data_IF_687215869927
#
_entry.id   IF_687215869927
#
_cell.length_a   1.000
_cell.length_b   1.000
_cell.length_c   1.000
_cell.angle_alpha   90.00
_cell.angle_beta   90.00
_cell.angle_gamma   90.00
#
_symmetry.space_group_name_H-M   'P 1'
#
loop_
_entity.id
_entity.type
_entity.pdbx_description
1 polymer ?
#
# COMPACT_ATOMS: atom_id res chain seq x y z
N UNK A 1 33.54 -17.73 -9.11
CA UNK A 1 34.09 -16.86 -10.13
C UNK A 1 32.17 -16.72 -10.95
N UNK A 2 31.68 -15.99 -11.53
CA UNK A 2 31.99 -14.22 -11.73
C UNK A 2 31.29 -13.07 -10.09
N UNK A 3 32.04 -12.24 -9.82
CA UNK A 3 32.66 -11.17 -10.22
C UNK A 3 31.78 -9.56 -11.17
N UNK A 4 31.34 -9.44 -9.87
CA UNK A 4 31.16 -7.98 -9.31
C UNK A 4 30.75 -6.73 -10.73
N UNK A 5 29.97 -6.02 -10.47
CA UNK A 5 30.14 -4.63 -10.39
C UNK A 5 28.77 -4.35 -9.51
N UNK A 6 29.21 -3.38 -8.46
CA UNK A 6 28.61 -2.27 -7.90
C UNK A 6 28.73 -1.01 -8.42
N UNK A 7 27.75 -0.12 -8.91
CA UNK A 7 28.23 1.38 -9.48
C UNK A 7 27.69 2.55 -8.57
N UNK A 8 28.98 2.72 -7.77
CA UNK A 8 28.41 4.32 -7.17
C UNK A 8 29.53 5.54 -7.69
N UNK A 9 28.59 6.36 -7.78
CA UNK A 9 29.18 7.96 -7.83
C UNK A 9 28.90 8.84 -6.76
N UNK A 10 30.19 9.75 -6.58
CA UNK A 10 29.69 11.14 -5.32
C UNK A 10 30.10 11.89 -6.34
N UNK A 11 29.30 13.29 -5.58
CA UNK A 11 29.62 14.34 -5.10
C UNK A 11 30.93 15.50 -5.78
N UNK A 12 30.32 16.76 -5.79
CA UNK A 12 31.07 17.78 -5.77
C UNK A 12 31.54 18.48 -7.53
N UNK A 13 31.07 19.21 -7.66
CA UNK A 13 31.91 20.47 -7.33
C UNK A 13 30.40 21.92 -8.10
N UNK A 14 30.36 23.26 -6.53
CA UNK A 14 29.84 24.32 -7.58
C UNK A 14 30.97 25.16 -8.08
N UNK A 15 30.42 26.48 -9.19
CA UNK A 15 29.97 27.86 -8.13
C UNK A 15 28.57 28.32 -8.41
N UNK A 16 28.14 29.15 -7.89
CA UNK A 16 28.38 30.34 -7.17
C UNK A 16 28.47 31.47 -7.91
N UNK A 17 27.03 32.09 -7.40
CA UNK A 17 26.39 33.71 -7.30
C UNK A 17 26.45 34.88 -8.52
N UNK A 18 25.87 35.83 -8.46
CA UNK A 18 25.00 36.33 -7.50
C UNK A 18 23.47 36.76 -7.82
N UNK A 19 23.28 36.89 -6.19
CA UNK A 19 22.38 37.72 -5.82
C UNK A 19 22.31 39.15 -5.31
N UNK A 20 21.48 40.05 -6.14
CA UNK A 20 21.29 41.74 -5.64
C UNK A 20 19.90 41.67 -4.89
N UNK A 21 19.82 41.65 -3.43
CA UNK A 21 19.50 42.76 -2.78
C UNK A 21 19.29 44.48 -3.47
N UNK A 22 18.44 44.37 -2.56
CA UNK A 22 17.89 45.73 -2.58
C UNK A 22 17.56 46.44 -0.95
N UNK A 23 18.67 47.20 -0.44
CA UNK A 23 18.13 47.69 0.63
C UNK A 23 18.65 49.19 0.76
N UNK A 24 17.56 50.04 1.67
CA UNK A 24 17.65 51.45 1.53
C UNK A 24 18.57 51.98 1.79
N UNK A 25 18.64 53.54 1.43
CA UNK A 25 19.53 54.77 1.94
C UNK A 25 18.98 55.84 1.23
N UNK A 26 19.04 57.21 2.17
CA UNK A 26 18.66 58.20 1.31
C UNK A 26 19.20 59.70 0.99
N UNK A 27 18.62 61.04 1.29
CA UNK A 27 19.03 62.01 0.49
C UNK A 27 20.55 63.16 1.13
N UNK A 28 20.91 64.07 0.13
CA UNK A 28 19.98 65.41 0.61
C UNK A 28 20.06 66.34 -0.63
N UNK A 29 19.77 67.48 -0.33
CA UNK A 29 20.03 69.05 -1.32
C UNK A 29 18.64 69.28 -1.69
N UNK A 30 17.83 70.75 -1.65
CA UNK A 30 17.94 71.41 -0.86
C UNK A 30 19.18 72.73 -1.65
N UNK A 31 18.40 73.73 -2.08
CA UNK A 31 18.81 74.76 -2.69
C UNK A 31 17.04 75.49 -2.99
N UNK A 32 17.06 76.99 -2.54
CA UNK A 32 17.34 77.85 -1.10
C UNK A 32 16.29 79.29 -1.53
N UNK A 33 16.22 80.01 -0.97
CA UNK A 33 15.14 81.15 -0.55
C UNK A 33 16.12 82.34 -1.62
N UNK A 34 16.29 83.71 -2.05
CA UNK A 34 15.18 84.83 -0.98
C UNK A 34 14.12 85.33 -2.10
N UNK A 35 13.85 86.40 -1.03
CA UNK A 35 12.74 87.13 -0.01
C UNK A 35 12.66 88.43 0.26
N UNK A 36 11.48 88.81 0.80
CA UNK A 36 11.09 90.07 0.59
C UNK A 36 10.59 90.96 -0.26
N UNK A 37 10.07 91.93 -0.45
CA UNK A 37 9.76 93.34 1.27
C UNK A 37 8.56 93.82 0.70
N UNK A 38 7.94 94.24 1.85
CA UNK A 38 6.92 94.86 2.06
C UNK A 38 7.17 96.25 1.47
N UNK A 39 6.01 97.03 1.00
CA UNK A 39 6.10 99.07 1.53
C UNK A 39 4.74 99.35 1.13
N UNK A 40 4.32 100.12 2.45
CA UNK A 40 3.38 101.16 2.33
C UNK A 40 3.79 102.48 1.46
N UNK A 41 2.68 103.05 1.42
CA UNK A 41 2.67 104.60 1.34
C UNK A 41 1.63 105.21 2.05
N UNK A 42 1.93 106.43 2.84
CA UNK A 42 0.81 107.16 3.72
C UNK A 42 0.90 108.73 3.07
N UNK A 43 0.20 109.43 2.96
CA UNK A 43 -0.05 110.76 3.26
C UNK A 43 0.85 111.61 2.34
N UNK A 44 0.41 112.89 1.79
CA UNK A 44 0.54 114.03 1.45
C UNK A 44 1.45 114.43 0.05
N UNK A 45 1.61 115.26 -0.63
CA UNK A 45 1.47 116.53 -0.05
C UNK A 45 0.49 117.77 -0.49
N UNK A 46 0.62 119.16 0.32
CA UNK A 46 0.04 119.89 0.48
C UNK A 46 -0.81 120.53 -1.32
N UNK A 47 -2.12 121.26 -1.33
CA UNK A 47 -2.31 122.05 -2.15
C UNK A 47 -0.99 123.09 -2.42
N UNK A 48 -0.78 123.58 -3.50
CA UNK A 48 0.07 125.17 -4.12
C UNK A 48 -0.99 125.22 -5.10
N UNK A 49 -1.06 127.05 -5.02
CA UNK A 49 -1.87 127.80 -6.58
C UNK A 49 -0.75 128.00 -7.73
N UNK A 50 -1.00 127.75 -8.42
CA UNK A 50 -0.46 127.85 -10.17
C UNK A 50 -1.01 127.44 -11.32
N UNK A 51 -1.28 128.35 -11.91
CA UNK A 51 -1.52 128.64 -13.34
C UNK A 51 -2.07 126.76 -14.12
N UNK A 52 -3.08 126.58 -14.54
CA UNK A 52 -3.52 125.39 -15.23
C UNK A 52 -2.71 125.61 -16.55
N UNK A 53 -1.85 123.88 -16.80
CA UNK A 53 -1.42 123.81 -18.16
C UNK A 53 -2.61 122.49 -18.35
N UNK A 54 -3.37 122.80 -19.35
CA UNK A 54 -4.32 121.57 -19.51
C UNK A 54 -4.34 120.44 -20.29
N UNK A 55 -2.82 120.93 -21.51
CA UNK A 55 -2.04 120.35 -22.70
C UNK A 55 -1.25 119.21 -22.28
N UNK A 56 -0.76 119.16 -21.08
CA UNK A 56 -0.11 117.93 -20.67
C UNK A 56 -1.15 117.32 -20.08
N UNK A 57 -1.93 117.16 -19.25
CA UNK A 57 -3.07 116.18 -18.81
C UNK A 57 -3.98 115.53 -19.62
N UNK A 58 -4.16 116.39 -20.70
CA UNK A 58 -5.03 115.74 -21.73
C UNK A 58 -4.27 114.33 -22.34
N UNK A 59 -2.36 114.63 -22.74
CA UNK A 59 -1.83 113.42 -23.20
C UNK A 59 -1.56 112.23 -22.23
N UNK A 60 -1.82 111.94 -20.72
CA UNK A 60 -1.75 111.18 -19.94
C UNK A 60 -2.77 110.52 -19.60
N UNK A 61 -4.12 111.71 -20.15
CA UNK A 61 -5.08 110.89 -20.08
C UNK A 61 -5.63 110.21 -21.55
N UNK A 62 -4.78 110.16 -22.35
CA UNK A 62 -4.75 109.42 -23.52
C UNK A 62 -3.69 108.30 -23.53
N UNK A 63 -2.82 108.20 -22.94
CA UNK A 63 -2.05 107.21 -22.74
C UNK A 63 -2.48 106.21 -21.43
N UNK A 64 -3.31 106.74 -20.73
CA UNK A 64 -3.88 105.81 -19.78
C UNK A 64 -5.25 105.60 -19.95
N UNK A 65 -5.49 106.17 -21.20
CA UNK A 65 -7.02 105.14 -21.84
C UNK A 65 -6.55 104.17 -22.96
N UNK A 66 -5.54 104.52 -23.59
CA UNK A 66 -4.98 103.29 -24.07
C UNK A 66 -4.35 102.47 -23.40
N UNK A 67 -3.47 102.60 -22.27
CA UNK A 67 -2.97 101.10 -21.61
C UNK A 67 -3.90 100.01 -21.03
N UNK A 68 -5.36 101.10 -20.44
CA UNK A 68 -6.72 100.61 -20.42
C UNK A 68 -7.44 99.47 -20.97
N UNK A 69 -7.47 100.19 -22.34
CA UNK A 69 -7.90 99.61 -23.47
C UNK A 69 -6.35 98.22 -23.94
N UNK A 70 -5.53 98.28 -23.37
CA UNK A 70 -4.32 97.23 -23.51
C UNK A 70 -4.58 96.15 -23.05
N UNK A 71 -4.84 96.65 -21.82
CA UNK A 71 -5.62 95.46 -20.40
C UNK A 71 -6.38 94.62 -20.47
N UNK A 72 -7.40 95.89 -20.87
CA UNK A 72 -8.80 95.44 -21.51
C UNK A 72 -8.56 93.67 -22.52
N UNK A 73 -8.25 94.26 -23.85
CA UNK A 73 -8.02 93.29 -24.80
C UNK A 73 -6.96 92.33 -24.60
N UNK A 74 -6.23 92.70 -23.53
CA UNK A 74 -5.20 90.78 -22.51
C UNK A 74 -6.16 90.62 -21.69
N UNK A 75 -6.78 91.33 -21.20
CA UNK A 75 -7.28 90.33 -20.15
C UNK A 75 -8.84 89.54 -20.89
N UNK A 76 -9.25 90.32 -22.21
CA UNK A 76 -10.31 89.14 -23.04
C UNK A 76 -9.51 88.34 -23.62
N UNK A 77 -7.97 88.31 -24.41
CA UNK A 77 -7.55 87.11 -24.46
C UNK A 77 -6.94 86.06 -24.10
N UNK A 78 -7.33 86.38 -22.42
CA UNK A 78 -6.90 85.55 -21.59
C UNK A 78 -8.06 85.21 -21.45
N UNK A 79 -9.42 85.38 -21.16
CA UNK A 79 -10.42 84.78 -20.89
C UNK A 79 -11.18 83.91 -22.01
N UNK A 80 -10.93 84.42 -23.46
CA UNK A 80 -11.11 83.58 -23.95
C UNK A 80 -10.33 82.42 -24.19
N UNK A 81 -8.98 82.46 -24.04
CA UNK A 81 -8.31 81.35 -23.39
C UNK A 81 -9.02 80.67 -22.19
N UNK A 82 -9.25 81.31 -21.25
CA UNK A 82 -10.03 80.29 -20.26
C UNK A 82 -11.07 79.68 -20.88
N UNK A 83 -12.14 80.29 -21.83
CA UNK A 83 -12.92 79.83 -22.07
C UNK A 83 -12.49 78.33 -23.09
N UNK A 84 -11.93 78.67 -23.68
CA UNK A 84 -11.10 77.58 -24.61
C UNK A 84 -10.70 76.38 -23.24
N UNK A 85 -10.00 76.44 -22.36
CA UNK A 85 -9.71 75.61 -21.69
C UNK A 85 -10.90 74.57 -20.87
N UNK A 86 -12.02 75.66 -20.49
CA UNK A 86 -12.95 75.38 -19.97
C UNK A 86 -13.68 74.19 -20.98
N UNK A 87 -13.39 74.72 -21.87
CA UNK A 87 -14.15 73.78 -22.93
C UNK A 87 -13.73 72.22 -23.40
N UNK A 88 -12.38 72.06 -23.16
CA UNK A 88 -11.18 71.45 -22.98
C UNK A 88 -11.43 70.41 -22.54
N UNK A 89 -11.27 71.22 -20.85
CA UNK A 89 -11.86 70.52 -19.84
C UNK A 89 -13.10 69.32 -19.52
N UNK A 90 -14.40 70.25 -20.85
CA UNK A 90 -15.73 69.36 -20.36
C UNK A 90 -15.77 67.96 -21.50
N UNK A 91 -15.10 68.58 -22.61
CA UNK A 91 -14.81 67.28 -23.20
C UNK A 91 -13.76 66.24 -22.90
N UNK A 92 -12.67 66.16 -22.19
CA UNK A 92 -11.71 65.10 -21.40
C UNK A 92 -13.01 64.60 -20.54
N UNK A 93 -13.50 65.57 -19.55
CA UNK A 93 -14.38 64.95 -18.49
C UNK A 93 -15.64 64.03 -19.39
N UNK A 94 -16.22 64.22 -20.53
CA UNK A 94 -16.88 63.85 -21.05
C UNK A 94 -16.52 62.72 -22.02
N UNK A 95 -15.46 62.58 -22.58
CA UNK A 95 -14.37 61.34 -22.83
C UNK A 95 -14.14 60.16 -21.84
N UNK A 96 -13.72 61.13 -20.68
CA UNK A 96 -13.38 59.95 -19.65
C UNK A 96 -14.88 59.41 -18.96
N UNK A 97 -16.23 60.37 -18.81
CA UNK A 97 -17.63 59.68 -18.68
C UNK A 97 -17.36 58.47 -19.82
N UNK A 98 -17.45 58.63 -20.81
CA UNK A 98 -17.82 57.78 -21.56
C UNK A 98 -16.77 56.75 -21.70
N UNK A 99 -15.35 56.35 -21.99
CA UNK A 99 -14.31 55.78 -21.52
C UNK A 99 -14.66 54.93 -20.08
N UNK A 100 -15.60 55.42 -19.11
CA UNK A 100 -15.55 55.02 -17.71
C UNK A 100 -16.58 53.66 -17.88
N UNK A 101 -17.58 54.21 -18.92
CA UNK A 101 -18.81 53.30 -19.13
C UNK A 101 -17.78 52.20 -19.96
N UNK A 102 -17.23 52.52 -20.99
CA UNK A 102 -17.01 51.53 -21.72
C UNK A 102 -15.79 50.67 -20.94
N UNK A 103 -15.24 51.10 -20.38
CA UNK A 103 -14.53 50.23 -19.59
C UNK A 103 -15.36 49.21 -18.26
N UNK A 104 -16.09 49.24 -18.02
CA UNK A 104 -17.13 49.00 -17.28
C UNK A 104 -17.80 47.64 -18.30
N UNK A 105 -18.53 48.23 -19.11
CA UNK A 105 -19.20 47.06 -19.90
C UNK A 105 -18.02 46.07 -20.44
N UNK A 106 -16.77 46.08 -20.73
CA UNK A 106 -15.90 45.34 -21.67
C UNK A 106 -15.59 43.98 -19.96
N UNK A 107 -15.57 45.12 -18.87
CA UNK A 107 -15.15 44.33 -17.32
C UNK A 107 -16.55 43.17 -17.06
N UNK A 108 -17.92 43.60 -17.54
CA UNK A 108 -19.20 42.75 -17.29
C UNK A 108 -19.14 41.84 -18.35
N UNK A 109 -17.87 41.93 -19.68
CA UNK A 109 -18.46 40.95 -20.74
C UNK A 109 -16.90 39.98 -20.87
N UNK A 110 -16.30 40.26 -20.33
CA UNK A 110 -14.66 39.38 -19.64
C UNK A 110 -15.30 38.32 -18.74
N UNK A 111 -14.31 37.25 -18.35
CA UNK A 111 -14.48 36.18 -19.34
C UNK A 111 -15.56 35.32 -18.47
N UNK A 112 -16.40 35.83 -17.50
CA UNK A 112 -17.62 34.85 -16.54
C UNK A 112 -18.23 33.58 -17.54
N UNK A 113 -18.27 33.53 -18.60
CA UNK A 113 -19.11 32.26 -19.52
C UNK A 113 -17.73 31.31 -19.60
N UNK A 114 -16.50 31.84 -19.78
CA UNK A 114 -15.73 30.79 -19.72
C UNK A 114 -14.86 30.26 -18.96
N UNK A 115 -14.86 30.85 -17.87
CA UNK A 115 -14.81 30.59 -16.25
C UNK A 115 -15.84 29.51 -15.91
N UNK A 116 -17.21 29.36 -16.17
CA UNK A 116 -17.72 28.79 -16.13
C UNK A 116 -18.02 27.66 -16.62
N UNK A 117 -17.79 27.38 -17.96
CA UNK A 117 -17.66 26.11 -18.48
C UNK A 117 -16.31 25.53 -18.30
N UNK A 118 -15.80 25.92 -17.84
CA UNK A 118 -13.93 24.93 -17.26
C UNK A 118 -14.37 24.62 -15.79
N UNK A 119 -14.87 25.40 -15.05
CA UNK A 119 -15.98 24.98 -14.01
C UNK A 119 -16.45 24.00 -13.97
N UNK A 120 -17.64 23.88 -15.18
CA UNK A 120 -18.35 22.67 -15.47
C UNK A 120 -17.62 20.97 -15.69
N UNK A 121 -16.66 21.45 -16.92
CA UNK A 121 -15.61 20.62 -17.23
C UNK A 121 -15.11 20.27 -15.85
N UNK A 122 -14.41 20.64 -15.21
CA UNK A 122 -13.93 20.56 -13.70
C UNK A 122 -14.79 19.62 -13.02
N UNK A 123 -15.81 19.96 -13.02
CA UNK A 123 -16.95 19.35 -11.94
C UNK A 123 -16.66 17.69 -12.17
N UNK A 124 -17.43 17.70 -14.01
CA UNK A 124 -17.73 16.44 -14.26
C UNK A 124 -16.23 15.90 -14.49
N UNK A 125 -15.05 15.98 -14.72
CA UNK A 125 -13.52 15.82 -14.62
C UNK A 125 -13.81 14.60 -13.01
N UNK A 126 -13.91 15.68 -12.08
CA UNK A 126 -14.28 15.40 -10.61
C UNK A 126 -15.02 14.13 -10.73
N UNK A 127 -16.37 14.22 -10.94
CA UNK A 127 -17.41 13.15 -11.12
C UNK A 127 -16.70 11.65 -11.65
N UNK A 128 -16.08 12.28 -12.65
CA UNK A 128 -15.71 11.14 -13.71
C UNK A 128 -14.57 10.40 -12.69
N UNK A 129 -13.76 11.09 -12.14
CA UNK A 129 -12.70 9.99 -10.95
C UNK A 129 -13.15 9.97 -9.86
N UNK A 130 -14.63 10.50 -9.46
CA UNK A 130 -15.34 9.55 -8.62
C UNK A 130 -15.86 7.79 -8.63
N UNK A 131 -16.47 8.18 -9.92
CA UNK A 131 -16.91 7.28 -10.45
C UNK A 131 -16.11 6.30 -10.50
N UNK A 132 -14.54 6.38 -11.54
CA UNK A 132 -13.91 5.59 -11.63
C UNK A 132 -12.94 4.72 -10.29
N UNK A 133 -12.90 5.32 -9.34
CA UNK A 133 -12.36 5.44 -7.83
C UNK A 133 -13.47 4.28 -7.42
N UNK A 134 -14.76 4.32 -7.30
CA UNK A 134 -15.78 3.65 -6.83
C UNK A 134 -15.77 2.43 -7.40
N UNK A 135 -15.54 2.58 -8.88
CA UNK A 135 -15.79 1.21 -9.81
C UNK A 135 -14.15 0.44 -9.52
N UNK A 136 -13.06 1.04 -8.85
CA UNK A 136 -11.80 0.43 -8.83
C UNK A 136 -11.88 -0.09 -7.50
N UNK A 137 -12.52 0.64 -6.93
CA UNK A 137 -12.80 -0.27 -5.64
C UNK A 137 -13.51 -1.67 -5.16
N UNK A 138 -14.65 -1.37 -6.01
CA UNK A 138 -15.43 -2.79 -6.16
C UNK A 138 -14.45 -3.93 -7.09
N UNK A 139 -13.98 -3.23 -8.15
CA UNK A 139 -13.05 -4.81 -8.78
C UNK A 139 -11.71 -5.10 -8.28
N UNK A 140 -11.13 -4.32 -6.79
CA UNK A 140 -10.46 -4.94 -5.87
C UNK A 140 -11.07 -5.50 -4.82
N UNK A 141 -12.39 -5.22 -4.52
CA UNK A 141 -13.06 -6.37 -3.53
C UNK A 141 -13.30 -7.86 -4.11
N UNK A 142 -14.10 -7.55 -5.61
CA UNK A 142 -14.05 -8.85 -6.47
C UNK A 142 -12.75 -9.46 -7.01
N UNK A 143 -11.99 -8.92 -7.33
CA UNK A 143 -10.80 -9.95 -7.06
C UNK A 143 -10.26 -10.54 -5.43
N UNK A 144 -10.11 -9.69 -4.66
CA UNK A 144 -9.85 -10.15 -3.26
C UNK A 144 -10.53 -11.38 -3.16
N UNK A 145 -12.08 -11.61 -3.30
CA UNK A 145 -13.17 -12.48 -2.89
C UNK A 145 -12.74 -13.54 -4.02
N UNK A 146 -12.56 -13.52 -5.07
CA UNK A 146 -11.23 -14.41 -6.17
C UNK A 146 -10.10 -15.12 -5.72
N UNK A 147 -9.86 -13.60 -5.24
CA UNK A 147 -8.31 -14.76 -4.68
C UNK A 147 -8.48 -15.59 -3.09
N UNK A 148 -9.04 -15.25 -2.21
CA UNK A 148 -10.02 -16.63 -1.35
C UNK A 148 -10.81 -17.53 -1.55
N UNK A 149 -11.44 -17.26 -2.19
CA UNK A 149 -12.08 -18.46 -3.57
C UNK A 149 -10.58 -19.41 -3.58
N UNK A 150 -10.27 -19.11 -4.36
CA UNK A 150 -9.16 -19.52 -5.38
C UNK A 150 -8.02 -20.49 -4.02
N UNK A 151 -7.59 -19.81 -3.08
CA UNK A 151 -6.95 -19.91 -1.94
C UNK A 151 -7.87 -21.39 -1.35
N UNK A 152 -9.33 -21.31 -0.92
CA UNK A 152 -9.41 -22.46 -0.53
C UNK A 152 -9.98 -23.74 -1.35
N UNK A 153 -9.57 -23.01 -2.70
CA UNK A 153 -10.04 -24.44 -3.83
C UNK A 153 -8.75 -24.90 -4.03
N UNK A 154 -7.64 -24.37 -3.57
CA UNK A 154 -5.67 -24.77 -3.51
C UNK A 154 -5.94 -25.67 -2.86
N UNK A 155 -6.15 -25.46 -1.28
CA UNK A 155 -6.78 -25.92 0.14
C UNK A 155 -6.85 -27.27 -0.18
N UNK A 156 -8.43 -27.17 -0.21
CA UNK A 156 -9.26 -28.74 -1.02
C UNK A 156 -8.92 -29.47 -1.68
N UNK A 157 -8.09 -29.02 -3.04
CA UNK A 157 -7.28 -29.70 -4.04
C UNK A 157 -6.42 -30.68 -3.34
N UNK A 158 -5.20 -30.01 -2.47
CA UNK A 158 -4.10 -30.44 -1.89
C UNK A 158 -5.01 -31.58 -0.51
N UNK A 159 -5.79 -31.08 0.22
CA UNK A 159 -6.10 -32.03 1.63
C UNK A 159 -6.55 -33.27 0.85
N UNK A 160 -7.79 -33.21 -0.64
CA UNK A 160 -8.01 -34.52 -1.93
C UNK A 160 -7.03 -35.25 -2.18
N UNK A 161 -5.79 -34.48 -2.65
CA UNK A 161 -4.35 -34.83 -3.59
C UNK A 161 -3.86 -35.93 -2.15
N UNK A 162 -4.08 -35.88 -0.47
CA UNK A 162 -3.51 -36.45 0.09
C UNK A 162 -3.99 -37.51 0.67
N UNK A 163 -5.78 -37.37 0.98
CA UNK A 163 -6.26 -38.24 0.85
C UNK A 163 -6.63 -39.63 -0.15
N UNK A 164 -5.89 -38.90 -1.20
CA UNK A 164 -6.07 -40.09 -2.36
C UNK A 164 -5.10 -40.77 -2.51
N UNK A 165 -3.71 -40.32 -2.41
CA UNK A 165 -2.27 -40.96 -1.48
C UNK A 165 -2.50 -42.04 -0.48
N UNK A 166 -3.18 -41.41 0.51
CA UNK A 166 -3.60 -42.40 1.20
C UNK A 166 -4.25 -43.46 1.12
N UNK A 167 -5.16 -42.81 0.54
CA UNK A 167 -6.14 -44.69 0.06
C UNK A 167 -5.48 -45.06 -1.50
N UNK A 168 -4.51 -44.83 -1.95
CA UNK A 168 -3.56 -45.52 -2.74
C UNK A 168 -2.30 -46.50 -2.11
N UNK A 169 -1.93 -45.89 -1.00
CA UNK A 169 -0.95 -46.34 0.33
C UNK A 169 -1.45 -47.56 1.04
N UNK A 170 -3.18 -47.58 1.54
CA UNK A 170 -3.78 -48.39 1.98
C UNK A 170 -4.33 -49.52 1.25
N UNK A 171 -4.36 -49.04 -0.07
CA UNK A 171 -4.57 -50.06 -1.15
C UNK A 171 -3.85 -51.09 -1.64
N UNK A 172 -2.64 -50.35 -1.87
CA UNK A 172 -1.07 -50.78 -2.01
C UNK A 172 -1.15 -52.09 -0.93
N UNK A 173 -0.80 -51.88 0.28
CA UNK A 173 -0.97 -52.47 1.70
C UNK A 173 -1.51 -53.37 1.56
N UNK A 174 -2.99 -53.10 1.17
CA UNK A 174 -3.92 -54.49 1.20
C UNK A 174 -4.24 -55.35 0.24
N UNK A 175 -3.21 -55.32 -1.22
CA UNK A 175 -2.40 -55.49 -2.02
C UNK A 175 -1.74 -57.24 -1.42
N UNK A 176 -0.71 -56.43 -0.92
CA UNK A 176 0.51 -57.10 -0.42
C UNK A 176 0.22 -58.16 0.69
N UNK A 177 -1.18 -57.79 1.37
CA UNK A 177 -1.41 -58.57 2.51
C UNK A 177 -2.40 -59.77 1.72
N UNK A 178 -3.10 -59.76 1.07
CA UNK A 178 -3.73 -60.59 0.01
C UNK A 178 -2.91 -61.67 -0.56
N UNK A 179 -1.58 -61.36 -0.92
CA UNK A 179 -0.80 -61.69 -1.73
C UNK A 179 0.22 -62.29 -0.72
N UNK A 180 0.31 -61.89 0.18
CA UNK A 180 1.08 -62.63 1.47
C UNK A 180 0.26 -63.55 2.19
N UNK A 181 -0.95 -63.24 1.79
CA UNK A 181 -2.28 -64.29 2.68
C UNK A 181 -2.32 -65.66 1.82
N UNK A 182 -2.34 -65.51 0.52
CA UNK A 182 -2.40 -66.04 -0.58
C UNK A 182 -1.09 -67.22 -0.92
N UNK A 183 0.32 -66.88 -0.44
CA UNK A 183 1.34 -67.71 -0.44
C UNK A 183 1.28 -68.38 1.22
N UNK A 184 0.49 -68.18 1.91
CA UNK A 184 0.30 -68.89 3.39
C UNK A 184 -0.52 -69.56 2.94
N UNK A 185 -1.64 -69.21 1.91
CA UNK A 185 -2.40 -70.79 1.64
C UNK A 185 -1.93 -71.54 1.06
N UNK A 186 -1.49 -71.40 0.16
CA UNK A 186 -0.28 -72.14 -0.76
C UNK A 186 0.56 -73.35 -0.20
N UNK A 187 1.07 -72.57 0.95
CA UNK A 187 2.01 -73.41 2.39
C UNK A 187 1.27 -74.05 2.98
N UNK A 188 0.19 -74.01 3.37
CA UNK A 188 -0.78 -75.10 3.89
C UNK A 188 -1.49 -75.96 3.12
N UNK A 189 -2.04 -75.34 1.65
CA UNK A 189 -2.24 -76.96 1.02
C UNK A 189 -1.06 -77.37 0.55
N UNK A 190 0.13 -77.09 0.03
CA UNK A 190 1.22 -77.78 -0.06
C UNK A 190 1.57 -79.18 1.63
N UNK A 191 1.28 -78.46 2.63
CA UNK A 191 1.56 -79.00 3.92
C UNK A 191 -0.05 -80.66 4.10
N UNK A 192 -0.62 -80.06 3.88
CA UNK A 192 -1.90 -80.99 3.90
C UNK A 192 -1.65 -81.81 2.96
N UNK A 193 -0.92 -81.35 1.19
CA UNK A 193 -0.83 -82.55 0.09
C UNK A 193 0.10 -83.74 1.06
N UNK A 194 1.14 -83.19 1.38
CA UNK A 194 2.41 -83.96 2.07
C UNK A 194 2.13 -85.02 3.44
N UNK A 195 0.97 -83.71 4.06
CA UNK A 195 0.73 -85.01 5.02
C UNK A 195 -0.33 -85.95 4.52
N UNK A 196 -1.14 -86.01 3.66
CA UNK A 196 -2.16 -87.13 3.29
C UNK A 196 -1.35 -87.89 1.90
N UNK A 197 -0.37 -87.69 1.41
CA UNK A 197 0.95 -88.50 1.05
C UNK A 197 1.76 -89.48 2.07
N UNK A 198 2.19 -89.09 3.08
CA UNK A 198 2.54 -89.38 4.34
C UNK A 198 1.47 -90.30 4.59
N UNK A 199 0.51 -90.14 4.90
CA UNK A 199 -0.45 -90.94 5.46
C UNK A 199 -1.36 -92.43 4.52
N UNK A 200 -1.00 -92.33 3.43
CA UNK A 200 -1.47 -93.22 2.35
C UNK A 200 -0.25 -94.17 2.17
N UNK A 201 1.22 -93.59 2.39
CA UNK A 201 1.82 -94.68 2.68
C UNK A 201 1.82 -95.31 3.77
N UNK A 202 1.85 -94.66 4.73
CA UNK A 202 1.89 -95.42 5.95
C UNK A 202 0.57 -96.33 6.09
N UNK A 203 -0.88 -95.84 5.09
CA UNK A 203 -1.91 -96.58 5.17
C UNK A 203 -0.83 -98.43 4.06
N UNK A 204 -0.22 -97.87 3.28
CA UNK A 204 0.07 -98.91 2.58
C UNK A 204 0.88 -100.17 2.84
N UNK A 205 2.13 -99.23 3.93
CA UNK A 205 3.20 -100.20 4.63
C UNK A 205 2.42 -101.04 5.73
N UNK A 206 1.50 -100.45 6.30
CA UNK A 206 0.82 -101.17 7.60
C UNK A 206 0.28 -102.43 6.42
N UNK A 207 -0.84 -101.95 5.75
CA UNK A 207 -1.59 -103.40 4.90
C UNK A 207 -0.38 -104.58 4.19
N UNK A 208 0.83 -104.02 3.67
CA UNK A 208 2.01 -105.06 3.48
C UNK A 208 2.31 -105.95 4.94
N UNK A 209 2.55 -105.03 5.74
CA UNK A 209 3.27 -105.78 6.81
C UNK A 209 1.97 -106.78 7.38
N UNK A 210 0.80 -106.13 7.41
CA UNK A 210 -0.25 -107.04 7.73
C UNK A 210 -0.03 -108.80 6.86
N UNK A 211 -0.44 -107.90 5.41
CA UNK A 211 -0.42 -109.54 4.44
C UNK A 211 1.20 -110.16 4.85
N UNK A 212 2.21 -109.80 4.91
CA UNK A 212 3.48 -110.36 5.77
C UNK A 212 3.12 -111.00 6.57
N UNK A 213 2.50 -110.42 8.13
CA UNK A 213 2.56 -111.33 9.11
C UNK A 213 0.96 -112.15 8.93
N UNK A 214 -0.08 -111.94 7.96
CA UNK A 214 -0.75 -113.19 7.27
C UNK A 214 0.00 -113.99 6.72
N UNK A 215 0.80 -113.98 5.77
CA UNK A 215 1.42 -115.22 4.82
C UNK A 215 2.39 -116.19 6.19
N UNK A 216 3.14 -115.62 7.25
CA UNK A 216 4.07 -115.63 7.78
C UNK A 216 3.58 -116.63 9.43
N UNK A 217 2.10 -116.39 9.29
CA UNK A 217 0.98 -117.00 10.44
C UNK A 217 0.80 -118.40 9.51
N UNK A 218 0.30 -118.15 7.86
CA UNK A 218 -0.08 -119.32 7.16
C UNK A 218 0.92 -119.96 6.95
N UNK A 219 2.39 -119.84 6.74
CA UNK A 219 3.19 -120.51 6.95
C UNK A 219 3.67 -121.15 7.89
N UNK A 220 3.68 -120.61 9.34
CA UNK A 220 3.46 -121.05 10.56
C UNK A 220 2.44 -121.96 10.76
N UNK A 221 1.05 -122.05 9.97
CA UNK A 221 -0.02 -122.87 10.44
C UNK A 221 0.02 -124.13 9.14
N UNK A 222 1.33 -124.49 8.33
CA UNK A 222 1.43 -125.03 6.96
C UNK A 222 2.86 -125.62 7.25
N UNK A 223 3.28 -126.56 7.72
CA UNK A 223 4.73 -127.47 7.34
C UNK A 223 5.50 -126.83 8.50
N UNK A 224 5.55 -127.92 9.58
CA UNK A 224 6.94 -127.78 10.18
C UNK A 224 7.60 -129.09 9.86
N UNK A 225 7.90 -129.81 8.59
CA UNK A 225 8.47 -131.33 8.59
C UNK A 225 9.93 -130.89 8.29
N UNK A 226 10.51 -131.47 9.08
CA UNK A 226 12.01 -131.06 9.15
C UNK A 226 12.34 -132.36 8.43
N UNK A 227 12.77 -132.42 6.57
CA UNK A 227 13.61 -133.31 6.01
C UNK A 227 14.78 -133.16 5.76
N UNK A 228 15.45 -134.49 6.08
CA UNK A 228 16.71 -134.39 6.26
C UNK A 228 17.77 -134.84 5.69
N UNK A 229 17.72 -134.20 4.28
CA UNK A 229 18.84 -134.06 3.18
C UNK A 229 19.93 -133.79 3.75
N UNK A 230 21.32 -134.09 3.77
CA UNK A 230 22.37 -133.51 3.49
C UNK A 230 22.78 -132.72 2.63
N UNK A 231 22.56 -131.25 2.99
CA UNK A 231 23.37 -130.61 1.67
C UNK A 231 25.07 -130.35 1.79
N UNK A 232 25.82 -129.77 1.32
CA UNK A 232 26.99 -129.47 1.42
C UNK A 232 26.98 -128.41 2.95
N UNK A 233 26.97 -128.52 3.72
CA UNK A 233 27.32 -127.63 4.90
C UNK A 233 28.39 -126.71 4.71
N UNK A 234 29.44 -127.25 3.82
CA UNK A 234 30.83 -126.27 3.40
C UNK A 234 30.57 -125.49 2.66
N UNK A 235 29.55 -125.63 1.96
CA UNK A 235 28.75 -124.12 1.29
C UNK A 235 28.26 -123.42 1.37
N UNK A 236 26.86 -123.54 2.21
CA UNK A 236 26.06 -122.86 2.43
C UNK A 236 26.60 -122.01 3.70
N UNK A 237 27.68 -122.74 4.85
CA UNK A 237 28.21 -121.89 5.61
C UNK A 237 29.06 -120.74 4.96
N UNK A 238 29.66 -120.90 4.04
CA UNK A 238 31.07 -120.00 3.03
C UNK A 238 30.03 -119.04 1.96
N UNK A 239 28.76 -119.26 1.41
CA UNK A 239 27.61 -118.58 1.09
C UNK A 239 27.18 -117.37 2.09
N UNK A 240 26.62 -118.04 3.47
CA UNK A 240 26.50 -117.57 4.26
C UNK A 240 26.87 -116.34 4.85
N UNK A 241 28.38 -116.94 4.76
CA UNK A 241 29.54 -115.93 5.55
C UNK A 241 29.98 -114.83 4.53
N UNK A 242 29.48 -115.46 3.13
CA UNK A 242 29.88 -114.19 1.83
C UNK A 242 28.73 -112.96 1.86
N UNK A 243 27.82 -113.83 2.65
CA UNK A 243 26.40 -112.45 2.31
C UNK A 243 26.57 -111.40 3.94
N UNK A 244 27.16 -112.22 5.01
CA UNK A 244 27.32 -111.17 6.07
C UNK A 244 28.56 -110.09 5.76
N UNK A 245 29.69 -110.80 5.07
CA UNK A 245 31.02 -110.17 4.54
C UNK A 245 30.53 -109.27 3.73
N UNK A 246 29.62 -109.61 2.84
CA UNK A 246 28.94 -107.90 2.02
C UNK A 246 28.03 -107.33 2.26
N UNK A 247 26.95 -107.57 3.52
CA UNK A 247 26.20 -106.87 3.91
C UNK A 247 27.29 -106.01 5.17
N UNK A 248 28.00 -106.21 5.90
CA UNK A 248 28.61 -105.78 6.25
C UNK A 248 29.87 -104.54 5.20
N UNK A 249 30.39 -104.88 4.42
CA UNK A 249 30.59 -103.70 3.39
C UNK A 249 29.66 -102.96 3.45
N UNK A 250 28.41 -103.65 3.00
CA UNK A 250 27.60 -102.67 2.27
C UNK A 250 26.85 -101.07 3.79
N UNK A 251 27.14 -101.98 4.53
CA UNK A 251 26.75 -101.19 5.72
C UNK A 251 27.85 -100.10 6.32
N UNK A 252 28.92 -100.43 6.31
CA UNK A 252 30.07 -99.82 6.57
C UNK A 252 30.64 -98.72 5.14
N UNK A 253 30.17 -98.96 3.79
CA UNK A 253 29.99 -97.95 2.94
C UNK A 253 28.64 -96.86 2.76
N UNK A 254 27.92 -97.37 3.23
CA UNK A 254 26.20 -96.59 3.55
C UNK A 254 26.59 -95.49 4.61
N UNK A 255 26.84 -96.35 5.55
CA UNK A 255 27.10 -95.42 6.48
C UNK A 255 28.21 -94.21 6.26
N UNK A 256 29.37 -94.53 5.61
CA UNK A 256 30.27 -93.76 5.32
C UNK A 256 29.63 -92.68 4.44
N UNK A 257 28.78 -92.95 3.34
CA UNK A 257 28.08 -92.23 2.23
C UNK A 257 26.92 -91.13 3.21
N UNK A 258 25.95 -92.03 4.51
CA UNK A 258 25.46 -90.72 4.75
C UNK A 258 26.21 -89.58 5.64
N UNK A 259 27.16 -90.25 6.32
CA UNK A 259 28.26 -89.34 7.04
C UNK A 259 28.71 -88.33 5.93
N UNK A 260 29.28 -88.48 4.62
CA UNK A 260 29.81 -87.88 3.90
C UNK A 260 28.48 -86.99 3.16
N UNK A 261 27.44 -87.38 3.10
CA UNK A 261 25.79 -86.24 2.82
C UNK A 261 25.83 -85.89 3.86
N UNK A 262 25.90 -85.94 5.57
CA UNK A 262 25.61 -85.20 6.64
C UNK A 262 26.56 -84.15 6.78
N UNK A 263 27.33 -84.15 6.41
CA UNK A 263 28.59 -83.48 6.59
C UNK A 263 28.57 -82.12 5.36
N UNK A 264 28.33 -82.73 4.14
CA UNK A 264 28.28 -81.84 2.90
C UNK A 264 26.77 -80.84 3.19
N UNK A 265 25.94 -81.36 3.70
CA UNK A 265 24.41 -80.90 4.45
C UNK A 265 24.64 -79.57 5.67
N UNK A 266 25.24 -80.08 6.11
CA UNK A 266 26.10 -79.17 7.38
C UNK A 266 26.99 -77.95 6.85
N UNK A 267 27.91 -78.13 5.96
CA UNK A 267 28.94 -77.08 5.21
C UNK A 267 27.75 -76.30 4.28
N UNK A 268 27.08 -76.76 3.60
CA UNK A 268 26.59 -75.78 2.70
C UNK A 268 25.40 -75.11 3.38
N UNK A 269 24.71 -75.66 5.03
CA UNK A 269 23.84 -74.70 5.20
C UNK A 269 24.61 -73.61 6.16
N UNK A 270 25.46 -73.91 6.89
CA UNK A 270 26.62 -72.86 7.10
C UNK A 270 27.16 -71.94 6.51
N UNK A 271 27.44 -72.23 5.07
CA UNK A 271 27.78 -71.43 4.40
C UNK A 271 26.85 -70.26 3.82
N UNK A 272 25.39 -70.96 4.29
CA UNK A 272 24.09 -70.35 3.07
C UNK A 272 24.18 -69.19 4.53
N UNK A 273 24.19 -69.69 5.98
CA UNK A 273 23.87 -68.97 6.52
C UNK A 273 24.89 -67.62 7.19
N UNK A 274 25.78 -67.58 6.88
CA UNK A 274 27.33 -66.98 6.62
C UNK A 274 26.87 -66.03 5.55
N UNK A 275 26.35 -66.23 4.50
CA UNK A 275 26.15 -65.78 3.30
C UNK A 275 24.65 -64.78 3.66
N UNK A 276 24.13 -65.43 4.05
CA UNK A 276 22.62 -64.36 5.14
C UNK A 276 23.05 -63.68 5.80
N UNK A 277 24.07 -63.97 6.60
CA UNK A 277 24.91 -62.99 7.71
C UNK A 277 25.40 -61.71 6.87
N UNK A 278 26.12 -62.12 6.10
CA UNK A 278 26.96 -60.93 5.50
C UNK A 278 26.08 -60.13 4.42
N UNK A 279 24.99 -60.34 4.05
CA UNK A 279 23.36 -59.60 3.50
C UNK A 279 23.26 -58.86 4.43
N UNK A 280 22.84 -59.40 5.67
CA UNK A 280 21.98 -58.94 6.47
C UNK A 280 22.78 -57.42 6.85
N UNK A 281 24.30 -57.90 7.11
CA UNK A 281 25.20 -56.85 7.76
C UNK A 281 25.77 -55.41 7.03
N UNK A 282 25.68 -56.02 5.71
CA UNK A 282 25.41 -54.81 3.99
C UNK A 282 24.36 -54.04 4.41
N UNK A 283 22.94 -55.08 3.90
CA UNK A 283 21.89 -54.15 4.32
C UNK A 283 21.91 -52.49 5.60
N UNK A 284 22.27 -53.65 6.67
CA UNK A 284 22.06 -53.02 7.89
C UNK A 284 23.02 -51.73 7.94
N UNK A 285 24.40 -51.73 7.67
CA UNK A 285 25.26 -50.63 6.99
C UNK A 285 25.07 -49.71 5.83
N UNK A 286 23.75 -50.06 4.95
CA UNK A 286 23.15 -49.09 4.30
C UNK A 286 21.96 -48.25 4.60
N UNK A 287 21.69 -48.75 5.26
CA UNK A 287 20.27 -48.06 6.05
C UNK A 287 21.30 -47.26 7.14
N UNK A 288 22.10 -47.65 7.92
CA UNK A 288 22.72 -46.35 8.53
C UNK A 288 23.79 -45.43 7.84
N UNK A 289 24.20 -45.78 6.67
CA UNK A 289 24.92 -44.54 5.46
C UNK A 289 23.64 -43.80 5.31
N UNK A 290 22.30 -44.19 5.21
CA UNK A 290 20.80 -43.23 4.96
C UNK A 290 20.76 -42.46 5.66
N UNK A 291 20.83 -42.90 7.11
CA UNK A 291 19.91 -42.37 8.11
C UNK A 291 21.17 -41.32 8.51
N UNK A 292 22.77 -41.30 7.97
CA UNK A 292 23.41 -40.25 8.15
C UNK A 292 23.68 -39.22 7.06
N UNK A 293 23.46 -39.41 6.33
CA UNK A 293 22.59 -38.45 5.05
C UNK A 293 21.79 -38.02 5.22
N UNK A 294 20.59 -38.54 5.37
CA UNK A 294 19.07 -37.80 5.74
C UNK A 294 19.18 -36.85 7.51
N UNK A 295 20.51 -37.34 7.98
CA UNK A 295 19.94 -36.54 9.10
C UNK A 295 21.06 -35.17 9.00
N UNK A 296 22.04 -35.54 7.97
CA UNK A 296 22.66 -34.44 7.88
C UNK A 296 22.32 -33.20 6.35
N UNK A 297 21.00 -33.59 5.66
CA UNK A 297 20.06 -33.12 4.81
C UNK A 297 19.07 -31.90 6.08
N UNK A 298 18.61 -32.76 7.11
CA UNK A 298 17.82 -32.31 7.96
C UNK A 298 18.49 -30.99 8.59
N UNK A 299 19.77 -30.90 9.07
CA UNK A 299 20.46 -30.79 9.66
C UNK A 299 20.85 -29.45 8.89
N UNK A 300 21.38 -29.41 7.83
CA UNK A 300 21.32 -28.28 6.15
C UNK A 300 20.22 -27.99 6.29
N UNK A 301 18.38 -28.35 6.04
CA UNK A 301 17.54 -27.73 6.09
C UNK A 301 17.10 -27.16 7.29
N UNK A 302 17.70 -27.43 8.49
CA UNK A 302 17.20 -26.48 9.87
C UNK A 302 17.77 -25.28 9.36
N UNK A 303 19.95 -25.51 9.38
CA UNK A 303 20.03 -24.30 8.82
C UNK A 303 19.97 -23.29 8.22
N UNK A 304 19.06 -23.93 6.84
CA UNK A 304 18.96 -22.88 6.05
C UNK A 304 17.81 -22.29 6.56
N UNK A 305 16.58 -23.00 7.00
CA UNK A 305 15.61 -22.39 7.30
C UNK A 305 15.36 -21.44 8.83
N UNK A 306 16.42 -21.11 9.55
CA UNK A 306 16.96 -20.37 10.46
C UNK A 306 17.49 -19.14 10.15
N UNK A 307 18.46 -19.40 9.18
CA UNK A 307 19.35 -18.51 8.01
C UNK A 307 18.43 -17.27 7.70
N UNK A 308 16.85 -18.02 6.93
CA UNK A 308 15.62 -17.53 6.52
C UNK A 308 15.16 -16.48 7.56
N UNK A 309 14.58 -17.40 8.78
CA UNK A 309 14.20 -16.68 9.94
C UNK A 309 14.88 -15.43 10.41
N UNK A 310 16.38 -15.38 10.37
CA UNK A 310 17.04 -14.36 10.84
C UNK A 310 16.65 -13.29 9.61
N UNK A 311 17.19 -13.14 8.24
CA UNK A 311 16.33 -12.39 7.59
C UNK A 311 15.76 -11.73 7.77
N UNK A 312 14.63 -12.54 7.66
CA UNK A 312 13.12 -12.25 7.96
C UNK A 312 12.66 -11.44 8.71
N UNK A 313 13.38 -11.45 10.26
CA UNK A 313 13.43 -10.39 11.18
C UNK A 313 14.40 -9.34 11.21
N UNK A 314 15.38 -9.87 10.56
CA UNK A 314 16.04 -8.25 10.00
C UNK A 314 15.48 -7.29 8.90
N UNK A 315 14.72 -7.72 8.18
CA UNK A 315 13.72 -7.04 7.45
C UNK A 315 12.55 -6.65 8.14
N UNK A 316 12.06 -7.30 8.89
CA UNK A 316 11.02 -6.52 9.80
C UNK A 316 11.60 -5.59 10.68
N UNK A 317 12.48 -5.45 11.36
CA UNK A 317 13.09 -4.54 12.01
C UNK A 317 13.47 -3.11 10.99
N UNK A 318 14.40 -3.87 10.21
CA UNK A 318 14.40 -2.52 9.31
C UNK A 318 13.35 -2.14 8.89
N UNK A 319 12.13 -2.60 8.39
CA UNK A 319 10.94 -1.75 7.98
C UNK A 319 10.30 -1.35 8.73
N UNK A 320 10.57 -1.99 9.95
CA UNK A 320 9.79 -0.99 11.68
C UNK A 320 10.70 0.11 11.90
N UNK A 321 11.79 -0.14 11.74
CA UNK A 321 13.16 0.96 11.87
C UNK A 321 12.00 2.66 10.64
N UNK A 322 12.51 2.18 9.21
CA UNK A 322 11.78 3.14 8.30
C UNK A 322 10.74 3.55 8.41
N UNK A 323 9.42 3.13 8.78
CA UNK A 323 7.89 3.38 9.33
C UNK A 323 8.31 4.16 10.10
N UNK A 324 8.62 4.05 11.50
CA UNK A 324 9.23 4.91 12.84
C UNK A 324 9.75 6.30 12.09
N UNK A 325 10.52 6.18 10.91
CA UNK A 325 11.25 7.61 10.72
C UNK A 325 10.49 8.23 9.97
N UNK A 326 9.74 7.58 9.10
CA UNK A 326 8.74 8.59 7.90
C UNK A 326 7.33 9.04 9.31
N UNK A 327 6.64 7.97 10.24
CA UNK A 327 6.37 8.62 11.41
C UNK A 327 6.61 10.35 12.06
N UNK A 328 7.91 9.80 12.46
CA UNK A 328 8.80 11.05 12.99
C UNK A 328 8.34 11.82 11.82
N UNK A 329 8.69 12.08 10.73
CA UNK A 329 8.84 13.14 9.73
C UNK A 329 7.16 13.80 9.70
N UNK A 330 6.73 12.71 9.41
CA UNK A 330 4.77 12.94 9.99
C UNK A 330 4.74 13.95 10.64
N UNK A 331 4.93 13.41 12.00
CA UNK A 331 4.48 14.51 13.18
C UNK A 331 5.08 16.15 13.05
N UNK A 332 6.40 15.86 12.51
CA UNK A 332 7.16 16.93 12.94
C UNK A 332 6.92 17.75 11.56
N UNK A 333 6.24 17.45 10.29
CA UNK A 333 5.47 17.84 9.85
C UNK A 333 4.30 18.79 9.78
N UNK A 334 3.64 17.82 10.44
CA UNK A 334 2.44 18.36 11.60
C UNK A 334 2.29 19.29 12.54
N UNK A 335 4.10 19.42 12.97
CA UNK A 335 4.20 20.16 14.18
C UNK A 335 4.51 21.95 13.44
N UNK A 336 5.38 22.06 12.22
CA UNK A 336 5.61 22.82 11.75
C UNK A 336 4.27 23.29 10.91
N UNK A 337 3.13 22.32 10.81
CA UNK A 337 2.50 23.19 10.54
C UNK A 337 1.30 24.38 11.00
N UNK A 338 1.16 23.30 12.66
CA UNK A 338 0.60 24.10 13.57
C UNK A 338 1.64 25.23 13.93
N UNK A 339 2.32 25.36 14.09
CA UNK A 339 3.28 26.72 14.59
C UNK A 339 2.75 27.58 13.40
N UNK A 340 3.32 27.48 12.16
CA UNK A 340 2.63 28.29 10.70
C UNK A 340 1.05 28.48 11.06
N UNK A 341 0.33 28.20 11.47
CA UNK A 341 -1.42 28.15 12.01
C UNK A 341 -1.16 29.36 12.77
N UNK A 342 -0.61 29.38 13.71
CA UNK A 342 -0.52 30.04 15.14
C UNK A 342 -0.18 31.22 14.97
N UNK A 343 1.22 31.47 14.34
CA UNK A 343 1.72 32.16 14.35
C UNK A 343 0.70 33.36 12.79
N UNK A 344 0.12 32.40 12.09
CA UNK A 344 -0.65 33.12 11.13
C UNK A 344 -1.74 34.12 11.92
N UNK A 345 -2.44 33.00 12.70
CA UNK A 345 -3.73 33.92 13.52
C UNK A 345 -2.82 35.11 14.51
N UNK A 346 -1.88 34.68 15.20
CA UNK A 346 -1.42 36.10 15.63
C UNK A 346 -0.68 37.74 14.79
N UNK A 347 -0.58 37.55 13.75
CA UNK A 347 -0.12 38.57 12.42
C UNK A 347 -1.45 38.47 12.11
N UNK A 348 -2.88 38.04 12.07
CA UNK A 348 -3.97 38.33 12.14
C UNK A 348 -4.92 39.54 13.10
N UNK A 349 -4.62 39.08 14.52
CA UNK A 349 -4.69 39.68 15.25
C UNK A 349 -4.52 40.60 15.42
N UNK A 350 -2.86 41.04 15.19
CA UNK A 350 -1.84 42.22 15.37
C UNK A 350 -2.50 43.13 13.62
N UNK A 351 -2.93 42.71 12.95
CA UNK A 351 -3.54 43.74 11.74
C UNK A 351 -5.06 43.91 11.89
N UNK A 352 -5.54 43.42 12.76
CA UNK A 352 -6.72 43.58 13.27
C UNK A 352 -6.81 44.71 14.11
N UNK A 353 -5.89 44.78 15.14
CA UNK A 353 -5.93 45.87 16.28
C UNK A 353 -4.93 47.03 15.73
N UNK A 354 -4.01 46.75 14.96
CA UNK A 354 -3.56 47.87 13.65
C UNK A 354 -4.72 48.65 13.22
N UNK A 355 -5.58 48.25 12.51
CA UNK A 355 -6.82 48.39 11.65
C UNK A 355 -7.55 49.31 13.30
N UNK A 356 -7.94 48.87 14.21
CA UNK A 356 -8.47 49.20 15.24
C UNK A 356 -7.99 50.51 15.79
N UNK A 357 -7.02 50.92 15.69
CA UNK A 357 -5.73 52.06 15.94
C UNK A 357 -5.69 52.87 15.17
N UNK A 358 -5.73 52.84 13.48
CA UNK A 358 -5.99 53.57 12.51
C UNK A 358 -7.37 53.82 12.61
N UNK A 359 -8.22 53.45 12.63
CA UNK A 359 -9.63 53.74 12.74
C UNK A 359 -9.94 54.85 13.84
N UNK A 360 -9.60 54.61 14.42
CA UNK A 360 -9.30 55.66 16.13
C UNK A 360 -8.60 57.08 15.68
N UNK A 361 -7.83 56.93 15.01
CA UNK A 361 -7.00 57.89 14.16
C UNK A 361 -7.62 58.49 13.27
N UNK A 362 -8.48 57.87 12.85
CA UNK A 362 -9.46 58.52 11.16
C UNK A 362 -10.41 59.51 11.70
N UNK A 363 -11.22 58.66 13.26
CA UNK A 363 -11.96 59.40 13.75
C UNK A 363 -11.25 61.03 14.29
N UNK A 364 -10.25 60.95 15.18
CA UNK A 364 -9.35 61.89 15.61
C UNK A 364 -8.90 63.32 15.28
N UNK A 365 -8.30 62.55 13.81
CA UNK A 365 -8.20 63.58 12.40
C UNK A 365 -9.65 64.18 12.00
N UNK A 366 -10.80 63.28 11.50
CA UNK A 366 -11.97 63.81 11.96
C UNK A 366 -12.12 64.86 12.55
N UNK A 367 -12.83 64.69 14.06
CA UNK A 367 -12.87 65.66 15.08
C UNK A 367 -12.02 66.80 14.70
N UNK A 368 -10.69 66.71 14.59
CA UNK A 368 -9.94 68.37 14.35
C UNK A 368 -9.95 69.19 13.43
N UNK A 369 -10.30 68.23 12.30
CA UNK A 369 -10.91 69.01 11.05
C UNK A 369 -12.26 69.82 11.13
N UNK A 370 -12.74 68.96 11.69
CA UNK A 370 -14.28 69.62 12.10
C UNK A 370 -14.20 71.06 13.03
N UNK A 371 -13.22 70.84 14.26
CA UNK A 371 -13.04 71.88 15.34
C UNK A 371 -12.25 72.75 14.60
N UNK A 372 -11.58 72.57 13.66
CA UNK A 372 -10.87 73.63 12.92
C UNK A 372 -11.59 74.18 11.76
N UNK A 373 -13.08 73.64 11.23
CA UNK A 373 -13.88 74.17 10.12
C UNK A 373 -14.76 75.07 11.17
N UNK A 374 -14.79 74.70 12.37
CA UNK A 374 -15.71 75.60 13.85
C UNK A 374 -14.81 76.87 14.07
N UNK A 375 -13.56 77.31 13.92
CA UNK A 375 -12.89 78.47 14.42
C UNK A 375 -12.78 79.31 13.16
N UNK A 376 -12.79 78.45 11.61
CA UNK A 376 -12.62 79.62 10.31
C UNK A 376 -14.27 79.86 10.24
N UNK A 377 -15.12 79.22 10.18
CA UNK A 377 -16.29 80.03 10.87
C UNK A 377 -16.46 80.78 11.48
N UNK A 378 -15.75 80.94 12.51
CA UNK A 378 -15.33 82.55 13.79
C UNK A 378 -14.72 83.82 13.10
N UNK A 379 -13.60 83.02 12.47
CA UNK A 379 -12.14 84.16 11.85
C UNK A 379 -13.42 84.82 10.70
N UNK A 380 -13.82 83.97 9.47
CA UNK A 380 -14.31 84.57 8.20
C UNK A 380 -15.27 85.70 8.27
N UNK A 381 -15.51 86.54 8.09
CA UNK A 381 -16.00 87.42 7.40
C UNK A 381 -16.78 87.11 5.90
N UNK A 382 -17.79 86.96 5.38
CA UNK A 382 -18.38 86.80 4.65
C UNK A 382 -18.60 86.58 3.35
N UNK A 383 -17.24 85.78 2.22
CA UNK A 383 -17.78 85.89 1.13
C UNK A 383 -18.08 84.22 0.28
N UNK A 384 -19.40 84.41 -0.03
CA UNK A 384 -20.50 83.51 -0.51
C UNK A 384 -19.84 82.00 -0.19
N UNK A 385 -20.91 80.88 -0.14
CA UNK A 385 -20.43 79.23 -0.40
C UNK A 385 -20.68 79.34 -1.73
N UNK A 386 -20.64 77.96 -1.87
CA UNK A 386 -21.37 77.31 -3.10
C UNK A 386 -21.30 75.65 -2.41
N UNK A 387 -22.20 75.08 -3.22
CA UNK A 387 -22.50 73.52 -3.58
C UNK A 387 -22.48 72.81 -2.39
N UNK A 388 -23.54 72.21 -1.69
CA UNK A 388 -23.68 71.00 -1.07
C UNK A 388 -22.91 69.47 -1.83
N UNK A 389 -22.47 68.25 -1.33
CA UNK A 389 -22.47 66.96 -1.76
C UNK A 389 -22.88 66.14 -0.90
N UNK A 390 -24.40 65.62 -1.17
CA UNK A 390 -24.93 64.41 -0.26
C UNK A 390 -24.27 63.18 -0.46
N UNK A 391 -23.72 62.92 0.85
CA UNK A 391 -23.41 61.39 1.04
C UNK A 391 -24.76 61.17 1.39
N UNK A 392 -24.72 59.64 0.90
CA UNK A 392 -26.15 58.92 0.74
C UNK A 392 -25.78 57.68 1.21
N UNK A 393 -26.40 57.31 2.31
CA UNK A 393 -26.12 56.13 3.41
C UNK A 393 -26.41 54.71 3.15
N UNK A 394 -25.54 53.73 2.98
CA UNK A 394 -25.68 52.93 2.29
C UNK A 394 -25.69 51.62 3.56
N UNK A 395 -26.87 51.45 3.56
CA UNK A 395 -27.77 50.00 4.68
C UNK A 395 -26.24 49.37 4.62
N UNK A 396 -25.61 48.49 5.73
CA UNK A 396 -25.24 46.87 5.75
C UNK A 396 -26.19 46.12 6.24
N UNK A 397 -26.04 45.28 5.20
CA UNK A 397 -27.04 44.05 5.93
C UNK A 397 -26.45 43.26 6.72
N UNK A 398 -26.43 43.26 7.78
CA UNK A 398 -25.59 42.39 8.88
C UNK A 398 -27.17 41.18 8.82
N UNK A 399 -26.49 40.23 8.01
CA UNK A 399 -27.60 39.14 8.11
C UNK A 399 -27.62 38.39 9.30
N UNK A 400 -28.24 38.21 10.00
CA UNK A 400 -27.59 37.25 11.18
C UNK A 400 -28.29 35.70 10.60
N UNK A 401 -27.18 34.99 10.81
CA UNK A 401 -27.28 33.78 10.84
C UNK A 401 -28.19 32.60 11.74
N UNK A 402 -29.29 32.59 11.79
CA UNK A 402 -29.87 31.98 12.77
C UNK A 402 -29.99 30.76 12.76
N UNK A 403 -30.27 29.97 14.28
CA UNK A 403 -30.10 28.85 14.43
C UNK A 403 -30.79 28.05 13.56
N UNK A 404 -30.29 27.61 12.49
CA UNK A 404 -31.37 26.49 11.80
C UNK A 404 -31.40 24.77 12.84
N UNK A 405 -32.03 24.73 13.75
CA UNK A 405 -31.75 23.25 14.47
C UNK A 405 -32.24 22.17 13.59
N UNK A 406 -30.90 21.34 12.82
CA UNK A 406 -31.17 20.20 12.29
C UNK A 406 -31.85 19.07 13.09
N UNK A 407 -32.98 19.34 12.86
CA UNK A 407 -33.90 17.95 13.11
C UNK A 407 -33.32 16.75 12.19
N UNK A 408 -32.75 15.83 13.26
CA UNK A 408 -32.29 14.49 12.12
C UNK A 408 -33.41 12.99 12.45
N UNK A 409 -33.79 12.59 11.51
CA UNK A 409 -34.61 11.82 11.18
C UNK A 409 -33.92 10.63 11.29
N UNK A 410 -33.74 9.59 11.83
CA UNK A 410 -33.20 8.40 12.06
C UNK A 410 -33.57 7.30 11.28
N UNK A 411 -33.58 6.71 10.10
CA UNK A 411 -34.44 5.98 9.27
C UNK A 411 -33.16 4.28 8.94
N UNK A 412 -34.23 3.37 10.00
CA UNK A 412 -33.42 2.03 9.88
C UNK A 412 -34.33 1.33 8.70
N UNK A 413 -33.17 0.19 8.32
CA UNK A 413 -33.94 -0.03 7.19
C UNK A 413 -32.86 -1.14 7.77
N UNK A 414 -34.06 -2.29 7.72
CA UNK A 414 -33.70 -4.30 8.20
C UNK A 414 -33.94 -4.74 6.79
N UNK A 415 -32.63 -5.64 6.14
CA UNK A 415 -33.09 -6.57 5.18
C UNK A 415 -32.62 -7.71 5.03
N UNK A 416 -33.41 -8.46 4.90
CA UNK A 416 -33.23 -9.96 5.26
C UNK A 416 -32.73 -10.65 3.66
N UNK A 417 -31.69 -11.31 4.06
CA UNK A 417 -30.86 -11.92 3.16
C UNK A 417 -30.54 -12.71 3.27
N UNK A 418 -30.77 -13.84 2.05
CA UNK A 418 -30.23 -15.29 2.08
C UNK A 418 -29.69 -15.86 0.55
N UNK A 419 -28.44 -16.53 0.37
CA UNK A 419 -27.75 -16.78 -0.47
C UNK A 419 -27.57 -16.28 -1.59
N UNK A 420 -27.50 -14.52 -1.12
CA UNK A 420 -27.26 -13.69 -1.98
C UNK A 420 -28.21 -12.89 -2.53
N UNK A 421 -29.12 -13.00 -2.49
CA UNK A 421 -30.76 -12.30 -2.50
C UNK A 421 -31.25 -12.10 -1.17
N UNK A 422 -31.95 -10.71 -1.74
CA UNK A 422 -32.70 -10.05 -0.75
C UNK A 422 -34.53 -10.29 -0.89
N UNK A 423 -34.93 -11.12 0.32
CA UNK A 423 -35.90 -11.64 0.29
C UNK A 423 -37.06 -10.78 1.14
N UNK A 424 -36.85 -9.91 1.83
CA UNK A 424 -37.20 -9.05 2.29
C UNK A 424 -36.59 -7.49 2.83
N UNK A 425 -37.24 -6.79 2.37
CA UNK A 425 -36.75 -5.11 2.95
C UNK A 425 -37.87 -4.21 3.70
N UNK A 426 -37.94 -4.13 5.04
CA UNK A 426 -38.56 -3.31 5.35
C UNK A 426 -37.58 -1.79 5.91
N UNK A 427 -38.76 -0.96 5.75
CA UNK A 427 -38.46 0.51 6.67
C UNK A 427 -39.27 0.96 7.62
N UNK A 428 -38.42 1.28 8.29
CA UNK A 428 -39.60 1.92 9.68
C UNK A 428 -38.44 3.51 10.17
N UNK A 429 -39.48 4.55 9.74
CA UNK A 429 -39.44 5.65 10.41
C UNK A 429 -39.29 5.91 11.68
N UNK A 430 -38.14 6.16 12.59
CA UNK A 430 -38.91 6.93 13.82
C UNK A 430 -38.69 8.26 13.59
N UNK A 431 -40.29 9.15 14.12
CA UNK A 431 -39.67 10.30 14.21
C UNK A 431 -39.73 10.54 15.99
N UNK A 432 -38.74 11.03 16.09
CA UNK A 432 -38.36 11.65 17.65
C UNK A 432 -39.29 13.16 17.91
N UNK A 433 -39.97 13.08 18.67
CA UNK A 433 -41.17 14.07 18.77
C UNK A 433 -39.95 14.45 20.01
N UNK A 434 -40.52 16.30 19.95
CA UNK A 434 -39.80 16.90 20.93
C UNK A 434 -39.97 17.01 22.27
#
# INVERSE_FOLDING_TARGET
MESRRLSSYGRRFGPSIPVYRVLAASPPGRLRAPRSTQLSPRLGPRLGSGKMDFSLASALNSEFRETRTNEKVEMMELNDRFASYIEKVRLLEQQNKVLVVELNQARDQEPSRTADIYQEELRDLRRRVEQLATAKARLEMERDNLAEDLGSLQQKLQDEVTLRLEAESNLAAYRQDVDNAALARLDLERRVGTLQDEIAFLRKVHEEELRELQEQLARQRVHVEVDTSKPDLTAALRDIRSQYEAMAASNVQETEEWYKSKFADLTDAAARHAEALRLAKQEANEYRRQLQALTCDLEALRGSNESLERQLRELEERYALETAGYQDTVVRLEEDIRSLKEEMAQHLQDYQDLLNVKLALDIEIATYRKLLEGEESRITIPVQSFSSLQIRETSLDTKSVSEAHVKRSIVVKTVETRDGEVLKESKQEHKEVP
#
